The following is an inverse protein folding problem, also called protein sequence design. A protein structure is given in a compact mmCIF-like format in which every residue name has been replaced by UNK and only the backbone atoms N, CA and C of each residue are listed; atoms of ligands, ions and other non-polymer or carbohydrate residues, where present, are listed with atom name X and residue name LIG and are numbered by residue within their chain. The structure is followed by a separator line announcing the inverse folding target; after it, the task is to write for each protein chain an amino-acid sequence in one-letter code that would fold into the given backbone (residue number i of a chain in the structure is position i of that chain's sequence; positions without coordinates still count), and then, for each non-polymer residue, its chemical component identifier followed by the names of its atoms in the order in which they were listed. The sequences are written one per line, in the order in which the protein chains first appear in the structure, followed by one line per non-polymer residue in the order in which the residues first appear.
data_IF_299998690946
#
_entry.id   IF_299998690946
#
_cell.length_a   1.000
_cell.length_b   1.000
_cell.length_c   1.000
_cell.angle_alpha   90.00
_cell.angle_beta   90.00
_cell.angle_gamma   90.00
#
_symmetry.space_group_name_H-M   'P 1'
#
loop_
_entity.id
_entity.type
_entity.pdbx_description
1 polymer ?
#
# COMPACT_ATOMS: atom_id res chain seq x y z
N UNK A 1 -11.48 -9.46 18.22
CA UNK A 1 -11.68 -7.93 18.53
C UNK A 1 -10.42 -7.38 17.74
N UNK A 2 -10.87 -6.09 17.19
CA UNK A 2 -9.94 -5.51 15.97
C UNK A 2 -8.93 -4.42 16.71
N UNK A 3 -7.55 -4.88 16.14
CA UNK A 3 -6.87 -4.47 16.45
C UNK A 3 -5.92 -3.08 15.45
N UNK A 4 -5.04 -2.80 15.72
CA UNK A 4 -4.56 -1.67 14.74
C UNK A 4 -3.33 -3.20 14.16
N UNK A 5 -3.45 -3.96 14.10
CA UNK A 5 -2.51 -4.52 13.99
C UNK A 5 -3.56 -6.19 13.06
N UNK A 6 -4.96 -5.94 12.90
CA UNK A 6 -5.37 -6.58 11.87
C UNK A 6 -6.09 -5.24 10.98
N UNK A 7 -5.66 -4.32 10.72
CA UNK A 7 -5.51 -3.17 9.50
C UNK A 7 -4.53 -3.94 8.13
N UNK A 8 -5.56 -3.32 7.13
CA UNK A 8 -5.45 -3.86 6.20
C UNK A 8 -3.96 -2.94 5.23
N UNK A 9 -3.06 -3.03 5.15
CA UNK A 9 -2.03 -2.46 4.59
C UNK A 9 -1.43 -2.84 3.03
N UNK A 10 -1.56 -1.69 2.38
CA UNK A 10 -1.18 -1.88 0.73
C UNK A 10 0.36 -0.81 0.76
N UNK A 11 1.19 -1.34 0.32
CA UNK A 11 3.02 -0.51 0.24
C UNK A 11 3.11 -0.69 -0.85
N UNK A 12 2.95 0.42 -1.68
CA UNK A 12 3.22 0.33 -3.24
C UNK A 12 5.16 1.53 -3.14
N UNK A 13 5.91 0.54 -4.12
CA UNK A 13 7.13 1.34 -4.01
C UNK A 13 7.88 -0.05 -5.32
N UNK A 14 8.73 0.60 -6.26
CA UNK A 14 9.44 -0.28 -7.61
C UNK A 14 10.18 -1.00 -6.87
N UNK A 15 10.48 -0.57 -6.04
CA UNK A 15 12.16 -1.22 -5.16
C UNK A 15 11.59 -2.44 -4.26
N UNK A 16 11.81 -3.72 -4.79
CA UNK A 16 11.53 -4.92 -4.02
C UNK A 16 12.18 -5.68 -3.29
N UNK A 17 13.36 -5.13 -3.04
CA UNK A 17 14.31 -5.19 -1.45
C UNK A 17 13.87 -4.11 -0.86
N UNK A 18 13.24 -2.93 -0.53
CA UNK A 18 12.67 -1.95 0.33
C UNK A 18 11.34 -2.86 0.58
N UNK A 19 10.54 -3.21 -0.42
CA UNK A 19 8.90 -3.92 0.12
C UNK A 19 9.22 -4.81 1.05
N UNK A 20 10.38 -5.65 1.02
CA UNK A 20 10.74 -7.31 1.14
C UNK A 20 10.72 -6.91 3.41
N UNK A 21 11.80 -5.80 2.99
CA UNK A 21 12.35 -5.15 4.67
C UNK A 21 11.04 -4.43 5.06
N UNK A 22 10.40 -3.80 4.91
CA UNK A 22 9.12 -3.03 4.90
C UNK A 22 8.12 -3.84 5.74
N UNK A 23 7.85 -5.04 4.79
CA UNK A 23 7.24 -6.47 5.48
C UNK A 23 7.74 -7.01 6.58
N UNK A 24 8.75 -7.01 6.46
CA UNK A 24 9.24 -7.69 7.32
C UNK A 24 9.35 -7.37 9.12
N UNK A 25 9.78 -6.26 8.66
CA UNK A 25 9.52 -5.23 10.04
C UNK A 25 8.10 -4.78 10.27
N UNK A 26 7.09 -4.95 9.42
CA UNK A 26 5.81 -4.11 9.65
C UNK A 26 5.37 -5.53 10.55
N UNK A 27 5.71 -7.29 9.92
CA UNK A 27 5.42 -8.28 10.44
C UNK A 27 5.74 -8.31 11.55
N UNK A 28 7.11 -8.51 12.01
CA UNK A 28 7.66 -8.55 13.71
C UNK A 28 7.09 -7.71 14.67
N UNK A 29 6.63 -6.29 13.87
CA UNK A 29 6.00 -5.61 15.18
C UNK A 29 4.22 -5.65 15.28
N UNK A 30 4.00 -7.06 14.30
CA UNK A 30 2.46 -7.47 14.52
C UNK A 30 1.45 -7.41 13.23
N UNK A 31 1.66 -6.66 12.27
CA UNK A 31 0.65 -6.93 11.81
C UNK A 31 0.88 -7.88 10.80
N UNK A 32 -0.22 -8.34 11.06
CA UNK A 32 -0.70 -9.64 9.51
C UNK A 32 -1.03 -9.42 8.03
N UNK A 33 -1.70 -8.15 7.38
CA UNK A 33 -2.35 -7.90 6.33
C UNK A 33 -2.18 -7.21 5.95
N UNK A 34 -0.77 -7.28 5.41
CA UNK A 34 0.33 -6.60 4.00
C UNK A 34 0.71 -6.89 2.99
N UNK A 35 -0.13 -6.38 2.00
CA UNK A 35 0.16 -6.44 0.35
C UNK A 35 0.81 -5.21 -0.02
N UNK A 36 1.57 -5.74 -1.30
CA UNK A 36 2.49 -4.93 -1.85
C UNK A 36 2.83 -4.70 -3.36
N UNK A 37 2.80 -3.76 -4.03
CA UNK A 37 2.53 -3.67 -5.12
C UNK A 37 4.15 -2.84 -5.92
N UNK A 38 3.92 -3.00 -7.06
CA UNK A 38 5.75 -2.70 -7.57
C UNK A 38 5.06 -1.10 -8.54
N UNK A 39 4.22 -0.98 -9.10
CA UNK A 39 3.93 0.12 -10.01
C UNK A 39 2.61 0.21 -9.88
N UNK A 40 1.97 1.38 -10.51
CA UNK A 40 0.52 2.06 -10.26
C UNK A 40 -0.41 0.92 -10.91
N UNK A 41 -0.50 0.36 -11.88
CA UNK A 41 -0.88 -0.60 -12.56
C UNK A 41 -1.65 -1.76 -11.54
N UNK A 42 -0.08 -2.37 -10.54
CA UNK A 42 0.05 -3.54 -9.72
C UNK A 42 -0.83 -3.14 -8.35
N UNK A 43 -0.66 -1.62 -8.32
CA UNK A 43 -1.55 -0.75 -6.52
C UNK A 43 -3.11 -1.04 -6.91
N UNK A 44 -3.20 -0.37 -8.46
CA UNK A 44 -4.92 -0.44 -8.32
C UNK A 44 -5.66 -1.95 -8.52
N UNK A 45 -4.93 -2.89 -9.02
CA UNK A 45 -5.26 -4.24 -8.92
C UNK A 45 -5.62 -4.40 -7.28
N UNK A 46 -4.51 -4.24 -6.67
CA UNK A 46 -4.51 -4.62 -5.30
C UNK A 46 -5.39 -3.96 -4.50
N UNK A 47 -5.87 -3.04 -4.81
CA UNK A 47 -7.06 -1.65 -4.48
C UNK A 47 -9.25 -2.69 -4.40
N UNK A 48 -8.82 -2.61 -6.39
CA UNK A 48 -9.73 -3.75 -6.02
C UNK A 48 -10.37 -4.77 -5.96
N UNK A 49 -9.44 -5.16 -5.40
CA UNK A 49 -9.58 -6.90 -5.06
C UNK A 49 -9.54 -6.94 -3.28
N UNK A 50 -9.08 -6.14 -2.53
CA UNK A 50 -9.14 -5.71 -1.16
C UNK A 50 -9.09 -4.65 -0.61
N UNK A 51 -9.80 -3.65 -0.62
CA UNK A 51 -9.73 -2.21 -0.20
C UNK A 51 -8.27 -2.09 0.93
N UNK A 52 -7.61 -1.33 0.87
CA UNK A 52 -6.90 -1.02 2.45
C UNK A 52 -7.38 -0.57 3.05
N UNK A 53 -6.90 -0.56 4.49
CA UNK A 53 -7.27 0.93 5.46
C UNK A 53 -5.94 2.04 6.19
N UNK A 54 -4.95 1.77 5.11
CA UNK A 54 -3.89 2.35 4.90
C UNK A 54 -2.86 2.35 3.69
N UNK A 55 -2.48 3.09 3.38
CA UNK A 55 -1.36 2.92 2.21
C UNK A 55 -0.16 3.73 2.71
N UNK A 56 0.98 2.77 2.26
CA UNK A 56 2.47 3.52 2.16
C UNK A 56 2.39 3.53 0.67
N UNK A 57 3.21 5.20 0.33
CA UNK A 57 3.35 5.20 -1.27
C UNK A 57 4.74 5.76 -1.60
N UNK A 58 4.90 5.37 -2.78
CA UNK A 58 6.59 5.96 -3.20
C UNK A 58 5.79 6.82 -4.08
N UNK A 59 6.26 8.00 -3.94
CA UNK A 59 6.35 9.02 -5.03
C UNK A 59 6.10 9.02 -6.94
N UNK A 60 7.72 8.24 -7.19
CA UNK A 60 8.15 7.71 -8.26
C UNK A 60 7.98 6.22 -8.84
N UNK A 61 7.09 5.86 -9.52
CA UNK A 61 6.45 4.80 -9.94
C UNK A 61 6.81 4.61 -11.49
N UNK A 62 6.96 3.70 -11.69
CA UNK A 62 7.66 2.73 -13.63
C UNK A 62 6.16 3.46 -14.26
N UNK A 63 5.36 3.79 -14.14
CA UNK A 63 4.07 3.56 -15.00
C UNK A 63 3.42 4.73 -13.98
N UNK A 64 3.51 6.27 -13.29
CA UNK A 64 3.08 7.30 -13.02
C UNK A 64 4.12 7.65 -11.51
N UNK A 65 3.06 8.57 -11.00
CA UNK A 65 3.63 9.21 -9.76
C UNK A 65 2.61 8.57 -8.55
N UNK A 66 2.74 8.38 -7.35
CA UNK A 66 2.28 8.33 -6.42
C UNK A 66 1.16 9.36 -6.12
N UNK A 67 1.01 10.54 -5.77
CA UNK A 67 -0.03 11.74 -5.80
C UNK A 67 -0.75 11.67 -6.53
N UNK A 68 -0.63 11.22 -8.16
CA UNK A 68 -2.32 10.78 -9.42
C UNK A 68 -2.51 9.55 -8.78
N UNK A 69 -1.82 8.29 -8.42
CA UNK A 69 -2.66 7.32 -7.71
C UNK A 69 -3.39 7.25 -6.76
N UNK A 70 -3.00 8.15 -5.96
CA UNK A 70 -3.50 8.30 -4.63
C UNK A 70 -5.07 9.17 -5.13
N UNK A 71 -4.69 9.89 -5.80
CA UNK A 71 -5.65 11.09 -6.12
C UNK A 71 -7.03 9.96 -7.05
N UNK A 72 -6.67 8.85 -7.37
CA UNK A 72 -7.65 8.14 -8.62
C UNK A 72 -7.67 7.34 -7.38
N UNK A 73 -7.20 6.68 -6.65
CA UNK A 73 -7.57 5.79 -5.58
C UNK A 73 -8.96 6.21 -4.57
N UNK A 74 -8.04 7.64 -4.16
CA UNK A 74 -9.03 8.25 -3.39
C UNK A 74 -10.65 8.55 -3.67
N UNK A 75 -10.58 8.81 -5.04
CA UNK A 75 -12.06 9.06 -5.55
C UNK A 75 -12.76 7.63 -5.47
N UNK A 76 -12.82 6.65 -5.26
CA UNK A 76 -13.16 5.62 -5.57
C UNK A 76 -13.42 5.26 -3.56
N UNK A 77 -12.53 5.41 -2.93
CA UNK A 77 -12.93 5.38 -1.14
C UNK A 77 -11.80 6.24 -0.36
N UNK A 78 -12.24 6.44 0.77
CA UNK A 78 -11.47 7.60 1.80
C UNK A 78 -10.24 6.90 2.49
N UNK A 79 -9.58 6.41 1.76
CA UNK A 79 -8.11 5.82 2.35
C UNK A 79 -7.18 6.47 2.81
N UNK A 80 -6.48 6.25 3.87
CA UNK A 80 -5.25 7.46 4.18
C UNK A 80 -4.12 7.14 3.66
N UNK A 81 -3.15 7.56 3.58
CA UNK A 81 -1.57 7.67 2.82
C UNK A 81 -0.67 8.37 3.63
N UNK A 82 0.61 7.67 3.60
CA UNK A 82 1.65 7.88 3.63
C UNK A 82 2.31 7.95 2.37
N UNK A 83 3.56 9.27 2.20
CA UNK A 83 4.53 9.14 1.34
C UNK A 83 5.35 9.26 1.45
#
# INVERSE_FOLDING_TARGET
MDTIYDAKLLIVDDNAELLALLCEQLRGAGYGHIRTAQSCAAARACFAAEQPELMILDINLPDGDGFSLFRALRAKADVPALF
#
